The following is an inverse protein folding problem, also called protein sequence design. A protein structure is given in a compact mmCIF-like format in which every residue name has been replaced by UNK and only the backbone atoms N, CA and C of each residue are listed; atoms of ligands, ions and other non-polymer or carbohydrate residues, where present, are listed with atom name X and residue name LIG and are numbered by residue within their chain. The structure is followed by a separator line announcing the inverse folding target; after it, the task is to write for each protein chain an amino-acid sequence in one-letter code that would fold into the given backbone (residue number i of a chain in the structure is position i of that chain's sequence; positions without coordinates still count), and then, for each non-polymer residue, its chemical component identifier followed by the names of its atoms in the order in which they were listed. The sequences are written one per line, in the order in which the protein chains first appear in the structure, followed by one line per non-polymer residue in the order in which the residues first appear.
data_IF_119164341779
#
_entry.id   IF_119164341779
#
_cell.length_a   1.000
_cell.length_b   1.000
_cell.length_c   1.000
_cell.angle_alpha   90.00
_cell.angle_beta   90.00
_cell.angle_gamma   90.00
#
_symmetry.space_group_name_H-M   'P 1'
#
loop_
_entity.id
_entity.type
_entity.pdbx_description
1 polymer ?
#
# COMPACT_ATOMS: atom_id res chain seq x y z
N UNK A 1 -16.16 -30.44 -22.75
CA UNK A 1 -14.90 -31.36 -22.87
C UNK A 1 -13.40 -30.62 -23.06
N UNK A 2 -13.76 -29.46 -24.30
CA UNK A 2 -12.44 -28.15 -24.15
C UNK A 2 -11.90 -27.62 -22.93
N UNK A 3 -12.63 -26.90 -21.49
CA UNK A 3 -12.35 -26.46 -21.03
C UNK A 3 -11.47 -27.45 -20.16
N UNK A 4 -11.43 -28.57 -20.21
CA UNK A 4 -10.63 -29.75 -19.40
C UNK A 4 -9.27 -30.11 -19.67
N UNK A 5 -9.51 -30.11 -20.94
CA UNK A 5 -7.87 -30.24 -21.81
C UNK A 5 -7.27 -28.87 -21.75
N UNK A 6 -7.70 -27.84 -21.65
CA UNK A 6 -6.71 -26.45 -21.53
C UNK A 6 -6.42 -26.55 -20.43
N UNK A 7 -6.53 -27.03 -19.10
CA UNK A 7 -6.66 -26.77 -17.37
C UNK A 7 -5.74 -27.46 -16.69
N UNK A 8 -4.73 -28.30 -17.85
CA UNK A 8 -4.02 -29.42 -17.75
C UNK A 8 -4.03 -30.48 -16.41
N UNK A 9 -5.56 -30.49 -16.19
CA UNK A 9 -5.75 -31.29 -15.25
C UNK A 9 -6.51 -32.99 -15.80
N UNK A 10 -5.74 -33.95 -14.82
CA UNK A 10 -5.11 -35.35 -15.54
C UNK A 10 -6.43 -35.78 -14.75
N UNK A 11 -7.00 -36.89 -15.50
CA UNK A 11 -8.10 -38.06 -14.72
C UNK A 11 -7.71 -38.60 -13.37
N UNK A 12 -6.37 -38.89 -13.20
CA UNK A 12 -6.39 -38.77 -12.05
C UNK A 12 -6.61 -37.98 -10.54
N UNK A 13 -6.26 -36.49 -11.06
CA UNK A 13 -6.59 -35.59 -10.42
C UNK A 13 -7.78 -35.33 -10.09
N UNK A 14 -8.74 -35.26 -11.29
CA UNK A 14 -10.13 -35.76 -11.19
C UNK A 14 -10.66 -36.91 -10.16
N UNK A 15 -10.10 -38.10 -10.22
CA UNK A 15 -10.71 -38.89 -9.32
C UNK A 15 -10.20 -38.71 -7.44
N UNK A 16 -8.88 -37.55 -7.51
CA UNK A 16 -8.86 -37.65 -6.21
C UNK A 16 -9.60 -36.20 -5.85
N UNK A 17 -10.12 -35.14 -6.54
CA UNK A 17 -11.22 -34.66 -5.85
C UNK A 17 -12.46 -34.74 -5.80
N UNK A 18 -13.11 -35.69 -6.74
CA UNK A 18 -14.43 -36.45 -6.48
C UNK A 18 -14.38 -37.05 -5.42
N UNK A 19 -13.20 -38.12 -4.83
CA UNK A 19 -12.96 -38.61 -3.62
C UNK A 19 -12.79 -37.80 -2.09
N UNK A 20 -12.04 -36.71 -2.62
CA UNK A 20 -12.72 -35.40 -1.57
C UNK A 20 -13.91 -34.59 -1.59
N UNK A 21 -14.53 -34.89 -2.47
CA UNK A 21 -15.92 -34.65 -2.63
C UNK A 21 -17.08 -35.22 -1.79
N UNK A 22 -16.91 -37.36 -1.39
CA UNK A 22 -17.11 -37.43 -0.80
C UNK A 22 -17.19 -37.29 0.61
N UNK A 23 -16.56 -36.42 0.98
CA UNK A 23 -15.98 -36.35 2.94
C UNK A 23 -16.40 -34.65 2.90
N UNK A 24 -16.21 -33.82 1.65
CA UNK A 24 -16.37 -32.17 1.78
C UNK A 24 -17.23 -32.06 0.68
N UNK A 25 -18.10 -31.04 0.90
CA UNK A 25 -19.25 -30.53 -0.57
C UNK A 25 -18.21 -30.10 -1.67
N UNK A 26 -18.47 -30.21 -2.95
CA UNK A 26 -18.03 -30.07 -4.04
C UNK A 26 -17.96 -28.27 -4.00
N UNK A 27 -19.30 -27.72 -3.20
CA UNK A 27 -19.26 -26.30 -3.51
C UNK A 27 -18.34 -25.72 -2.22
N UNK A 28 -17.82 -26.13 -1.17
CA UNK A 28 -16.65 -25.99 -0.45
C UNK A 28 -15.17 -26.00 -1.07
N UNK A 29 -14.95 -26.88 -1.60
CA UNK A 29 -14.01 -27.13 -2.27
C UNK A 29 -13.58 -26.07 -3.67
N UNK A 30 -14.92 -25.89 -4.24
CA UNK A 30 -15.29 -24.69 -5.45
C UNK A 30 -15.32 -23.42 -4.69
N UNK A 31 -15.75 -23.17 -3.28
CA UNK A 31 -15.55 -21.41 -2.46
C UNK A 31 -14.12 -21.78 -2.27
N UNK A 32 -13.16 -22.52 -2.03
CA UNK A 32 -11.85 -22.38 -2.04
C UNK A 32 -10.90 -22.08 -2.76
N UNK A 33 -11.15 -23.49 -4.01
CA UNK A 33 -10.27 -23.03 -4.97
C UNK A 33 -10.38 -21.83 -5.20
N UNK A 34 -11.68 -20.90 -5.65
CA UNK A 34 -12.15 -19.76 -6.06
C UNK A 34 -11.12 -18.33 -5.11
N UNK A 35 -11.61 -18.64 -3.83
CA UNK A 35 -10.81 -18.22 -2.48
C UNK A 35 -9.08 -17.80 -3.00
N UNK A 36 -8.68 -19.19 -3.40
CA UNK A 36 -7.02 -19.36 -3.68
C UNK A 36 -6.77 -18.50 -5.15
N UNK A 37 -7.78 -18.52 -6.34
CA UNK A 37 -7.15 -18.00 -7.32
C UNK A 37 -7.49 -16.42 -6.98
N UNK A 38 -8.72 -15.87 -6.36
CA UNK A 38 -8.42 -14.51 -5.57
C UNK A 38 -7.18 -14.20 -5.34
N UNK A 39 -7.00 -14.80 -4.03
CA UNK A 39 -5.59 -14.49 -3.65
C UNK A 39 -4.51 -14.17 -4.16
N UNK A 40 -4.58 -15.63 -5.74
CA UNK A 40 -2.76 -15.16 -6.37
C UNK A 40 -3.47 -13.93 -7.11
N UNK A 41 -4.53 -13.67 -7.93
CA UNK A 41 -4.91 -12.63 -8.63
C UNK A 41 -4.79 -11.45 -7.98
N UNK A 42 -5.09 -11.69 -6.88
CA UNK A 42 -4.39 -9.78 -6.04
C UNK A 42 -3.07 -9.94 -5.54
N UNK A 43 -2.20 -11.03 -5.07
CA UNK A 43 -0.84 -10.95 -5.56
C UNK A 43 -0.20 -10.53 -6.61
N UNK A 44 -0.30 -11.37 -7.84
CA UNK A 44 0.50 -10.86 -9.08
C UNK A 44 -0.29 -9.52 -9.22
N UNK A 45 -1.40 -8.79 -8.87
CA UNK A 45 -1.69 -7.72 -8.72
C UNK A 45 -1.02 -6.53 -8.21
N UNK A 46 -0.79 -7.09 -7.07
CA UNK A 46 0.06 -6.17 -6.36
C UNK A 46 1.39 -6.31 -6.63
N UNK A 47 1.70 -7.31 -6.42
CA UNK A 47 3.64 -7.36 -7.27
C UNK A 47 3.52 -6.45 -8.90
N UNK A 48 2.77 -6.60 -9.59
CA UNK A 48 2.77 -5.93 -11.10
C UNK A 48 2.52 -4.08 -10.70
N UNK A 49 1.97 -3.63 -10.05
CA UNK A 49 1.59 -2.32 -9.32
C UNK A 49 3.29 -1.74 -8.84
N UNK A 50 3.77 -2.89 -7.91
CA UNK A 50 4.94 -2.63 -7.26
C UNK A 50 6.10 -2.30 -8.53
N UNK A 51 6.35 -3.02 -9.02
CA UNK A 51 6.92 -3.06 -10.46
C UNK A 51 6.81 -1.96 -11.34
N UNK A 52 5.59 -1.39 -11.48
CA UNK A 52 5.18 -0.42 -12.55
C UNK A 52 5.44 1.13 -11.79
N UNK A 53 5.28 0.66 -10.35
CA UNK A 53 5.69 2.18 -9.54
C UNK A 53 7.12 1.96 -9.44
N UNK A 54 7.67 1.17 -9.31
CA UNK A 54 9.57 1.60 -9.21
C UNK A 54 9.72 1.97 -10.08
N UNK A 55 8.95 1.36 -12.10
CA UNK A 55 9.61 1.87 -12.89
C UNK A 55 9.43 3.30 -13.57
N UNK A 56 8.33 3.96 -12.91
CA UNK A 56 7.78 5.14 -13.03
C UNK A 56 8.70 6.23 -11.91
N UNK A 57 9.27 6.24 -11.09
CA UNK A 57 10.33 6.38 -10.36
C UNK A 57 11.85 6.85 -10.86
N UNK A 58 11.90 5.85 -11.36
CA UNK A 58 13.34 5.35 -12.02
C UNK A 58 13.14 6.21 -13.19
N UNK A 59 12.20 5.94 -13.95
CA UNK A 59 12.76 7.02 -15.15
C UNK A 59 12.24 8.68 -15.13
N UNK A 60 11.24 8.97 -14.20
CA UNK A 60 11.15 10.34 -13.64
C UNK A 60 12.36 10.76 -13.16
N UNK A 61 13.30 9.83 -12.34
CA UNK A 61 14.81 10.14 -11.30
C UNK A 61 15.57 10.82 -12.53
N UNK A 62 15.69 9.71 -13.49
CA UNK A 62 16.76 9.89 -14.55
C UNK A 62 16.90 10.93 -16.03
N UNK A 63 15.78 12.16 -15.44
CA UNK A 63 15.02 12.87 -16.20
C UNK A 63 16.17 14.14 -15.01
N UNK A 64 15.78 13.81 -13.75
CA UNK A 64 16.43 14.66 -12.69
C UNK A 64 18.32 14.42 -12.39
N UNK A 65 18.66 15.82 -13.15
CA UNK A 65 20.02 15.59 -13.05
C UNK A 65 20.38 16.04 -11.62
N UNK A 66 20.05 15.32 -11.00
CA UNK A 66 20.54 15.66 -9.45
C UNK A 66 21.15 14.68 -8.86
N UNK A 67 22.20 13.95 -8.11
CA UNK A 67 22.74 12.44 -7.30
C UNK A 67 21.19 12.14 -6.22
N UNK A 68 21.25 10.70 -6.60
CA UNK A 68 19.93 10.63 -5.69
C UNK A 68 19.95 8.65 -5.91
N UNK A 69 20.03 7.83 -4.79
CA UNK A 69 19.60 7.26 -3.85
C UNK A 69 18.27 6.39 -3.96
N UNK A 70 17.75 5.39 -4.12
CA UNK A 70 15.99 5.54 -4.02
C UNK A 70 16.07 3.45 -3.45
N UNK A 71 15.54 3.56 -2.37
CA UNK A 71 15.70 2.55 -1.78
C UNK A 71 14.31 2.21 -1.27
N UNK A 72 13.59 1.10 -1.94
CA UNK A 72 12.31 0.16 -1.75
C UNK A 72 12.70 -0.36 -0.34
N UNK A 73 11.87 -0.42 0.30
CA UNK A 73 11.40 -1.05 2.18
C UNK A 73 10.03 -1.67 1.71
N UNK A 74 10.00 -3.20 2.29
CA UNK A 74 8.73 -4.08 2.03
C UNK A 74 8.25 -3.59 3.18
N UNK A 75 8.22 -3.49 4.11
CA UNK A 75 8.08 -3.64 5.94
C UNK A 75 8.37 -2.31 6.20
N UNK A 76 7.62 -1.59 7.15
CA UNK A 76 7.99 -0.07 7.58
C UNK A 76 6.73 0.77 7.91
N UNK A 77 7.40 2.16 8.18
CA UNK A 77 6.26 3.34 7.66
C UNK A 77 6.51 4.09 6.69
N UNK A 78 7.31 3.41 5.74
CA UNK A 78 7.03 4.09 4.35
C UNK A 78 7.84 3.00 3.49
N UNK A 79 7.25 3.08 2.13
CA UNK A 79 7.63 2.48 0.94
C UNK A 79 8.89 2.67 0.05
N UNK A 80 9.12 4.07 0.13
CA UNK A 80 10.03 4.12 -0.75
C UNK A 80 10.89 5.53 0.34
N UNK A 81 12.56 5.57 -0.08
CA UNK A 81 13.33 6.59 0.47
C UNK A 81 14.46 6.77 -0.76
N UNK A 82 14.03 8.38 -0.99
CA UNK A 82 15.23 8.66 -1.97
C UNK A 82 15.97 9.53 -1.31
N UNK A 83 17.35 9.37 -1.57
CA UNK A 83 18.36 10.09 -0.57
C UNK A 83 19.26 10.82 -1.77
N UNK A 84 19.74 11.92 -1.15
CA UNK A 84 20.37 12.82 -2.28
C UNK A 84 22.17 12.28 -1.10
N UNK A 85 22.92 11.71 -1.95
CA UNK A 85 24.33 11.23 -1.22
C UNK A 85 25.16 12.98 -0.94
N UNK A 86 24.86 13.98 -1.85
CA UNK A 86 26.02 14.89 -1.50
C UNK A 86 25.25 15.64 -0.75
N UNK A 87 24.31 15.72 -0.05
CA UNK A 87 23.59 16.32 1.43
C UNK A 87 23.20 15.82 2.53
N UNK A 88 22.62 14.61 1.94
CA UNK A 88 22.41 13.79 2.89
C UNK A 88 21.12 13.87 3.44
N UNK A 89 20.51 14.65 2.66
CA UNK A 89 18.60 14.69 2.50
C UNK A 89 18.00 13.41 2.14
N UNK A 90 17.09 13.20 2.73
CA UNK A 90 16.21 11.71 2.68
C UNK A 90 14.67 12.63 2.38
N UNK A 91 13.75 12.21 1.72
CA UNK A 91 12.80 11.90 1.45
C UNK A 91 12.07 10.63 1.35
N UNK A 92 10.64 10.81 1.96
CA UNK A 92 10.09 9.18 2.25
C UNK A 92 8.75 9.45 1.69
N UNK A 93 8.28 8.31 0.96
CA UNK A 93 6.95 7.97 0.14
C UNK A 93 6.08 6.91 0.93
N UNK A 94 5.21 6.58 1.47
CA UNK A 94 4.21 5.68 1.59
C UNK A 94 3.17 5.62 0.31
N UNK A 95 3.50 4.67 -0.23
CA UNK A 95 2.69 4.01 -1.29
C UNK A 95 1.38 3.14 -0.94
N UNK A 96 0.42 3.35 -1.43
CA UNK A 96 -1.04 3.13 -1.01
C UNK A 96 -1.96 2.52 -2.30
N UNK A 97 -2.27 1.46 -2.25
CA UNK A 97 -3.28 0.74 -3.73
C UNK A 97 -4.76 0.75 -2.87
N UNK A 98 -5.19 1.33 -3.95
CA UNK A 98 -6.98 1.04 -3.41
C UNK A 98 -7.78 0.08 -4.47
N UNK A 99 -8.19 -1.01 -4.15
CA UNK A 99 -9.30 -1.71 -4.99
C UNK A 99 -10.36 -0.63 -5.70
N UNK A 100 -10.47 -0.51 -7.05
CA UNK A 100 -11.59 0.34 -7.46
C UNK A 100 -12.99 -0.04 -7.11
N UNK A 101 -13.16 -1.07 -6.50
CA UNK A 101 -14.82 -1.43 -5.87
C UNK A 101 -14.43 -1.10 -4.59
N UNK A 102 -13.27 -0.49 -3.83
CA UNK A 102 -13.58 0.31 -2.39
C UNK A 102 -14.37 0.91 -1.83
N UNK A 103 -16.03 0.42 -1.71
CA UNK A 103 -16.59 1.52 -1.45
C UNK A 103 -16.54 2.87 -0.98
N UNK A 104 -15.81 3.35 0.47
CA UNK A 104 -15.75 4.23 1.29
C UNK A 104 -14.60 4.52 0.56
N UNK A 105 -13.88 4.08 0.12
CA UNK A 105 -12.35 4.79 -0.86
C UNK A 105 -11.50 5.45 0.08
N UNK A 106 -11.43 4.92 1.36
CA UNK A 106 -10.76 5.60 2.68
C UNK A 106 -9.45 4.49 2.96
N UNK A 107 -8.59 5.59 2.74
CA UNK A 107 -7.14 4.55 2.95
C UNK A 107 -7.45 4.57 4.13
N UNK A 108 -5.97 3.69 4.58
CA UNK A 108 -6.00 2.90 6.20
C UNK A 108 -4.46 2.99 5.87
N UNK A 109 -4.06 4.02 6.79
CA UNK A 109 -2.50 3.85 7.32
C UNK A 109 -2.26 2.89 8.93
N UNK A 110 -1.11 2.49 8.55
CA UNK A 110 -0.78 1.81 10.05
C UNK A 110 -0.22 2.98 11.01
N UNK A 111 -0.52 2.99 12.19
CA UNK A 111 -0.36 4.10 13.11
C UNK A 111 1.69 4.44 13.03
N UNK A 112 2.32 3.20 12.67
CA UNK A 112 3.51 3.84 12.28
C UNK A 112 3.95 4.63 11.40
N UNK A 113 3.23 4.88 10.31
CA UNK A 113 3.54 5.49 9.07
C UNK A 113 2.66 6.89 9.52
N UNK A 114 1.62 6.89 9.94
CA UNK A 114 1.00 7.84 10.65
C UNK A 114 2.29 9.03 11.26
N UNK A 115 2.74 8.03 12.53
CA UNK A 115 3.91 8.49 13.51
C UNK A 115 4.95 9.45 12.48
N UNK A 116 5.72 9.13 11.58
CA UNK A 116 6.67 9.31 10.78
C UNK A 116 6.12 10.64 10.09
N UNK A 117 4.90 10.45 9.61
CA UNK A 117 4.33 11.12 8.85
C UNK A 117 4.10 12.79 10.03
N UNK A 118 3.94 12.57 10.60
CA UNK A 118 3.95 13.52 12.11
C UNK A 118 5.40 14.24 12.03
N UNK A 119 5.91 13.40 12.44
CA UNK A 119 7.49 13.60 12.87
C UNK A 119 8.54 14.54 11.67
N UNK A 120 7.83 14.31 10.43
CA UNK A 120 8.49 14.80 9.33
C UNK A 120 7.54 16.32 8.46
N UNK A 121 6.72 16.58 9.23
CA UNK A 121 6.06 17.77 9.34
C UNK A 121 6.85 19.09 9.08
N UNK A 122 7.81 19.18 10.00
CA UNK A 122 8.88 20.45 9.71
C UNK A 122 9.81 20.73 8.50
N UNK A 123 10.23 19.50 8.12
CA UNK A 123 10.84 18.63 7.61
C UNK A 123 10.37 18.87 5.84
N UNK A 124 8.63 18.37 5.84
CA UNK A 124 8.32 18.21 4.80
C UNK A 124 8.64 17.66 3.83
N UNK A 125 9.68 16.75 4.15
CA UNK A 125 9.68 15.51 3.42
C UNK A 125 9.26 14.09 3.30
N UNK A 126 8.05 14.11 3.84
CA UNK A 126 6.97 12.68 3.98
C UNK A 126 5.57 13.18 3.03
N UNK A 127 5.15 11.83 2.12
CA UNK A 127 4.28 12.13 1.60
C UNK A 127 3.62 10.85 1.80
N UNK A 128 1.86 10.37 1.53
CA UNK A 128 1.73 9.07 1.02
C UNK A 128 0.85 9.25 -0.04
N UNK A 129 1.26 8.66 -1.07
CA UNK A 129 0.78 8.42 -2.48
C UNK A 129 -0.04 7.63 -2.54
N UNK A 130 -1.31 7.75 -3.16
CA UNK A 130 -2.40 6.72 -3.11
C UNK A 130 -2.73 6.51 -4.65
N UNK A 131 -3.08 5.41 -4.85
CA UNK A 131 -3.32 4.73 -6.70
C UNK A 131 -4.43 4.16 -6.34
N UNK A 132 -5.57 4.82 -7.05
CA UNK A 132 -6.72 3.31 -7.34
C UNK A 132 -6.19 2.95 -8.61
N UNK A 133 -6.17 1.76 -8.39
CA UNK A 133 -5.76 0.57 -9.40
C UNK A 133 -6.48 0.17 -10.46
N UNK A 134 -5.86 -0.30 -11.17
CA UNK A 134 -7.16 -0.45 -12.79
C UNK A 134 -7.66 -1.19 -12.66
N UNK A 135 -8.80 -1.96 -13.10
CA UNK A 135 -9.83 -2.79 -13.15
C UNK A 135 -9.08 -4.30 -13.83
N UNK A 136 -7.61 -4.12 -14.39
CA UNK A 136 -7.05 -5.56 -14.64
C UNK A 136 -5.27 -5.03 -14.52
N UNK A 137 -4.80 -6.37 -14.16
CA UNK A 137 -3.32 -5.55 -14.00
C UNK A 137 -2.85 -5.74 -15.31
N UNK A 138 -2.64 -5.89 -16.59
CA UNK A 138 -1.97 -5.36 -17.69
C UNK A 138 -1.93 -3.98 -17.61
N UNK A 139 -2.91 -2.97 -16.95
CA UNK A 139 -2.77 -1.75 -17.26
C UNK A 139 -2.01 -1.14 -16.13
N UNK A 140 -1.33 -1.82 -15.44
CA UNK A 140 -0.59 -1.01 -14.51
C UNK A 140 0.82 -1.04 -15.47
N UNK A 141 0.72 0.33 -16.34
CA UNK A 141 1.94 0.48 -16.67
C UNK A 141 2.80 1.26 -15.91
N UNK A 142 4.00 1.87 -16.04
CA UNK A 142 4.36 3.19 -15.46
C UNK A 142 3.62 4.15 -16.17
N UNK A 143 3.41 4.47 -16.98
CA UNK A 143 2.42 5.85 -17.62
C UNK A 143 0.83 5.64 -16.93
N UNK A 144 0.66 4.54 -16.69
CA UNK A 144 -0.90 4.79 -15.73
C UNK A 144 -0.33 4.70 -14.45
N UNK A 145 0.41 4.52 -13.78
CA UNK A 145 1.47 5.13 -12.48
C UNK A 145 1.57 6.82 -12.61
N UNK A 146 2.04 7.49 -13.39
CA UNK A 146 2.57 8.67 -13.95
C UNK A 146 1.10 9.43 -13.77
N UNK A 147 0.03 8.86 -14.29
CA UNK A 147 -1.22 9.41 -15.19
C UNK A 147 -2.52 9.42 -13.42
N UNK A 148 -2.02 8.60 -13.26
CA UNK A 148 -3.16 8.34 -11.42
C UNK A 148 -2.79 8.38 -10.25
N UNK A 149 -1.22 8.23 -10.15
CA UNK A 149 -0.78 8.40 -8.56
C UNK A 149 -1.26 9.85 -8.33
N UNK A 150 -2.35 9.67 -7.37
CA UNK A 150 -1.91 11.29 -6.04
C UNK A 150 -1.57 11.37 -4.86
N UNK A 151 -0.47 12.08 -4.45
CA UNK A 151 0.35 12.60 -3.43
C UNK A 151 -0.17 13.38 -2.81
N UNK A 152 -0.43 13.24 -1.28
CA UNK A 152 -0.82 13.92 -0.63
C UNK A 152 0.23 14.77 0.33
N UNK A 153 0.68 15.88 0.19
CA UNK A 153 1.98 16.38 1.02
C UNK A 153 1.74 16.97 2.18
N UNK A 154 2.40 17.50 2.84
CA UNK A 154 2.05 17.96 4.16
C UNK A 154 1.10 17.07 5.47
N UNK A 155 1.03 15.53 4.84
CA UNK A 155 -0.53 14.79 5.44
C UNK A 155 -0.07 14.73 6.97
N UNK A 156 1.33 14.67 7.78
CA UNK A 156 1.41 15.04 9.11
C UNK A 156 0.90 15.93 9.96
N UNK A 157 0.41 17.04 9.37
CA UNK A 157 -0.86 18.15 9.84
C UNK A 157 -1.92 18.18 10.26
N UNK A 158 -2.47 17.43 9.21
CA UNK A 158 -3.57 16.43 9.68
C UNK A 158 -3.67 15.25 10.19
N UNK A 159 -2.34 14.67 10.34
CA UNK A 159 -2.72 13.38 10.98
C UNK A 159 -2.26 13.79 12.61
N UNK A 160 -1.18 15.20 13.00
CA UNK A 160 -1.51 14.89 14.63
C UNK A 160 -2.45 14.62 15.77
N UNK A 161 -3.40 15.24 15.49
CA UNK A 161 -4.88 14.93 16.18
C UNK A 161 -5.02 13.29 16.56
N UNK A 162 -4.60 12.60 15.45
CA UNK A 162 -5.14 11.32 15.58
C UNK A 162 -3.83 9.93 16.07
N UNK A 163 -2.70 10.81 16.08
CA UNK A 163 -1.29 10.27 16.80
C UNK A 163 -1.15 10.80 17.94
N UNK A 164 -2.19 11.97 18.74
CA UNK A 164 -2.00 12.32 19.99
C UNK A 164 -2.80 11.23 20.93
N UNK A 165 -3.89 11.06 20.06
CA UNK A 165 -5.33 10.07 20.43
C UNK A 165 -4.37 8.71 20.76
N UNK A 166 -3.33 8.51 19.66
CA UNK A 166 -2.85 6.84 19.79
C UNK A 166 -1.95 6.69 20.94
N UNK A 167 -1.28 7.65 21.22
CA UNK A 167 -0.16 8.11 22.34
C UNK A 167 -1.18 7.63 23.83
N UNK A 168 -2.07 8.39 23.99
CA UNK A 168 -3.30 8.32 25.18
C UNK A 168 -3.68 6.81 24.97
N UNK A 169 -4.08 6.70 23.78
CA UNK A 169 -4.52 4.83 23.93
C UNK A 169 -3.37 3.69 24.41
N UNK A 170 -1.78 4.19 24.37
CA UNK A 170 -0.75 3.43 24.89
C UNK A 170 -0.55 3.24 26.07
N UNK A 171 -0.96 4.65 26.84
CA UNK A 171 -0.79 4.92 28.56
C UNK A 171 -1.80 4.04 28.84
N UNK A 172 -2.91 3.82 28.31
CA UNK A 172 -4.10 2.75 28.96
C UNK A 172 -3.48 1.39 28.57
N UNK A 173 -2.49 1.34 28.03
CA UNK A 173 -2.02 -0.03 27.44
C UNK A 173 -1.13 -0.48 28.68
N UNK A 174 -0.25 0.83 28.79
CA UNK A 174 0.83 0.68 29.86
C UNK A 174 0.35 0.21 31.23
N UNK A 175 -0.32 -0.96 31.85
CA UNK A 175 -0.77 -1.49 32.73
C UNK A 175 0.67 -1.46 34.48
N UNK A 176 0.16 -0.63 35.51
CA UNK A 176 1.19 -0.76 36.68
C UNK A 176 -0.21 -0.81 38.17
N UNK A 177 -1.36 -1.62 37.55
CA UNK A 177 -1.54 -2.41 39.28
C UNK A 177 -2.00 -3.91 38.85
N UNK A 178 -2.65 -3.76 40.16
CA UNK A 178 -2.66 -5.68 40.43
C UNK A 178 -4.10 -6.02 39.71
N UNK A 179 -4.96 -4.81 39.65
CA UNK A 179 -6.50 -4.88 38.81
C UNK A 179 -6.53 -3.80 37.72
N UNK A 180 -6.29 -4.19 36.54
CA UNK A 180 -6.43 -3.10 35.17
C UNK A 180 -7.15 -3.74 33.89
N UNK A 181 -7.73 -3.00 33.07
CA UNK A 181 -8.16 -3.54 32.02
C UNK A 181 -7.34 -3.77 31.03
N UNK A 182 -7.43 -5.71 30.81
CA UNK A 182 -6.75 -6.14 29.51
C UNK A 182 -7.61 -6.16 28.13
N UNK A 183 -7.18 -6.14 27.12
CA UNK A 183 -7.30 -5.83 25.82
C UNK A 183 -6.94 -6.96 24.82
N UNK A 184 -7.66 -7.64 24.53
CA UNK A 184 -8.12 -8.73 23.71
C UNK A 184 -7.22 -8.57 22.23
N UNK A 185 -7.21 -7.57 21.55
CA UNK A 185 -6.75 -6.70 20.51
C UNK A 185 -5.97 -5.50 20.19
N UNK A 186 -5.21 -5.11 20.37
CA UNK A 186 -4.68 -4.02 20.73
C UNK A 186 -3.95 -2.80 19.02
N UNK A 187 -4.41 -4.04 17.62
CA UNK A 187 -4.08 -3.29 16.48
C UNK A 187 -4.92 -2.37 16.11
N UNK A 188 -4.42 -0.81 15.33
CA UNK A 188 -5.03 0.13 15.45
C UNK A 188 -4.74 0.63 13.49
N UNK A 189 -5.60 1.29 13.26
CA UNK A 189 -5.48 1.79 11.90
C UNK A 189 -5.65 3.45 11.99
N UNK A 190 -5.69 4.13 10.93
CA UNK A 190 -5.65 5.39 11.01
C UNK A 190 -6.28 5.48 9.43
N UNK A 191 -7.61 5.67 9.49
CA UNK A 191 -8.88 5.77 8.27
C UNK A 191 -8.35 7.41 7.43
N UNK A 192 -8.17 7.49 6.32
CA UNK A 192 -8.65 8.83 6.06
C UNK A 192 -9.27 8.70 4.70
N UNK A 193 -10.13 9.87 4.79
CA UNK A 193 -11.72 9.87 3.93
C UNK A 193 -11.08 10.36 2.23
N UNK A 194 -11.64 9.67 1.73
CA UNK A 194 -11.33 10.37 0.39
C UNK A 194 -11.14 11.87 -0.41
N UNK A 195 -11.95 12.56 0.02
CA UNK A 195 -11.56 13.91 -0.08
C UNK A 195 -9.98 14.60 -0.21
N UNK A 196 -9.47 14.09 1.20
CA UNK A 196 -8.02 14.56 1.81
C UNK A 196 -7.11 14.28 0.63
N UNK A 197 -7.24 12.31 -0.11
CA UNK A 197 -6.20 11.95 -0.44
C UNK A 197 -6.36 11.97 -2.56
N UNK A 198 -7.66 12.81 -2.35
CA UNK A 198 -8.23 12.47 -3.64
C UNK A 198 -8.83 13.92 -4.67
N UNK A 199 -8.83 15.15 -3.18
CA UNK A 199 -9.20 16.16 -4.02
C UNK A 199 -8.09 17.37 -3.71
N UNK A 200 -7.46 17.18 -2.67
CA UNK A 200 -6.46 18.03 -2.26
C UNK A 200 -4.81 17.26 -2.12
N UNK A 201 -5.02 16.45 -3.07
CA UNK A 201 -3.71 15.50 -3.59
C UNK A 201 -3.23 16.29 -4.95
N UNK A 202 -1.90 15.94 -5.09
CA UNK A 202 -0.77 16.24 -6.12
C UNK A 202 -0.45 15.45 -6.89
N UNK A 203 -0.52 15.10 -8.37
CA UNK A 203 -0.15 14.56 -9.13
C UNK A 203 0.97 14.33 -9.03
N UNK A 204 1.41 13.11 -9.91
CA UNK A 204 2.85 12.74 -9.97
C UNK A 204 4.09 13.62 -10.24
N UNK A 205 3.49 14.39 -11.22
CA UNK A 205 4.91 15.27 -11.87
C UNK A 205 4.93 16.56 -11.04
N UNK A 206 3.93 17.05 -9.99
CA UNK A 206 4.28 17.97 -8.76
C UNK A 206 4.74 17.16 -7.94
N UNK A 207 4.76 15.84 -7.58
CA UNK A 207 5.68 14.96 -6.56
C UNK A 207 7.31 15.05 -7.07
N UNK A 208 7.18 14.27 -7.95
CA UNK A 208 8.39 14.96 -8.97
C UNK A 208 9.35 15.78 -8.40
N UNK A 209 8.45 17.16 -8.20
CA UNK A 209 8.85 18.46 -8.59
C UNK A 209 9.31 19.28 -7.34
N UNK A 210 8.50 18.82 -6.02
CA UNK A 210 8.62 18.64 -4.78
C UNK A 210 9.91 18.30 -4.91
N UNK A 211 10.21 16.86 -4.90
CA UNK A 211 11.65 15.80 -4.68
C UNK A 211 12.57 16.46 -5.86
N UNK A 212 12.81 17.43 -6.36
CA UNK A 212 13.53 17.99 -6.81
C UNK A 212 14.03 19.36 -6.27
N UNK A 213 12.88 19.64 -5.69
CA UNK A 213 13.16 21.07 -4.78
C UNK A 213 13.74 20.88 -3.60
N UNK A 214 13.43 19.71 -2.54
CA UNK A 214 13.62 19.25 -1.41
C UNK A 214 15.32 19.04 -1.42
N UNK A 215 15.49 18.16 -2.50
CA UNK A 215 16.76 17.27 -2.28
C UNK A 215 17.86 17.80 -3.55
N UNK A 216 17.70 18.75 -3.86
CA UNK A 216 18.41 19.36 -4.22
C UNK A 216 19.06 20.21 -3.33
#
# INVERSE_FOLDING_TARGET
MVALAESGISLTQLSEIAEIAKSISIEEIKNLAQQLKDEQDDFEFKKKIGEAVERAFIEAFNSVNLPYNITYQGVGSQDVVITNPANSKSFYIELKSLSPTNWDKSLKLAVSQARKAVEQVNEGNYVVSVLVRPSNWELATADFIKTNLNSQFNIGSLLSNVVEKDKTFEQLLSSSGDIDLAFEDTRRKVKIAEQIWRQNGHPFNSLIDRLKQYLG
#
